data_IF_510839536613
#
_entry.id   IF_510839536613
#
_cell.length_a   1.000
_cell.length_b   1.000
_cell.length_c   1.000
_cell.angle_alpha   90.00
_cell.angle_beta   90.00
_cell.angle_gamma   90.00
#
_symmetry.space_group_name_H-M   'P 1'
#
loop_
_entity.id
_entity.type
_entity.pdbx_description
1 polymer ?
#
# COMPACT_ATOMS: atom_id res chain seq x y z
N UNK A 1 -13.82 -9.72 11.24
CA UNK A 1 -14.72 -8.68 9.72
C UNK A 1 -14.31 -9.72 8.57
N UNK A 2 -15.14 -10.34 7.82
CA UNK A 2 -14.47 -11.21 6.67
C UNK A 2 -13.94 -10.27 5.53
N UNK A 3 -12.40 -10.44 4.89
CA UNK A 3 -11.95 -9.78 4.05
C UNK A 3 -12.80 -9.64 2.80
N UNK A 4 -13.27 -8.51 2.59
CA UNK A 4 -13.92 -8.81 0.92
C UNK A 4 -13.46 -9.60 -0.41
N UNK A 5 -14.47 -10.34 -0.71
CA UNK A 5 -13.81 -10.84 -1.73
C UNK A 5 -14.93 -10.63 -2.95
N UNK A 6 -14.12 -10.06 -4.52
CA UNK A 6 -14.50 -9.87 -5.32
C UNK A 6 -15.59 -10.72 -6.24
N UNK A 7 -16.91 -10.55 -6.49
CA UNK A 7 -17.86 -11.12 -6.88
C UNK A 7 -18.59 -10.82 -8.25
N UNK A 8 -17.87 -10.17 -9.43
CA UNK A 8 -17.89 -9.86 -9.97
C UNK A 8 -19.13 -8.55 -10.12
N UNK A 9 -19.36 -8.19 -9.11
CA UNK A 9 -19.62 -6.67 -8.72
C UNK A 9 -19.20 -5.86 -8.28
N UNK A 10 -18.87 -4.75 -9.04
CA UNK A 10 -17.85 -3.55 -8.81
C UNK A 10 -18.36 -2.64 -7.51
N UNK A 11 -19.80 -2.54 -7.78
CA UNK A 11 -20.44 -1.79 -6.70
C UNK A 11 -20.75 -2.17 -5.27
N UNK A 12 -21.03 -3.68 -5.49
CA UNK A 12 -21.17 -4.57 -4.06
C UNK A 12 -19.88 -4.41 -3.37
N UNK A 13 -18.62 -4.92 -4.31
CA UNK A 13 -17.21 -4.28 -3.80
C UNK A 13 -16.33 -3.43 -3.62
N UNK A 14 -16.93 -2.59 -3.90
CA UNK A 14 -16.34 -1.60 -3.16
C UNK A 14 -17.30 -0.87 -1.96
N UNK A 15 -18.49 -1.03 -1.49
CA UNK A 15 -19.42 -0.74 -0.70
C UNK A 15 -18.84 -2.04 0.58
N UNK A 16 -18.05 -2.91 0.20
CA UNK A 16 -17.26 -3.98 1.10
C UNK A 16 -16.38 -3.30 1.45
N UNK A 17 -15.61 -2.91 0.58
CA UNK A 17 -14.02 -2.48 0.81
C UNK A 17 -14.55 -1.12 2.01
N UNK A 18 -15.21 0.07 1.63
CA UNK A 18 -15.54 1.55 2.37
C UNK A 18 -16.26 0.43 4.00
N UNK A 19 -16.72 -0.36 4.30
CA UNK A 19 -16.92 -1.20 5.41
C UNK A 19 -15.99 -1.37 6.21
N UNK A 20 -14.99 -2.04 5.27
CA UNK A 20 -13.60 -2.42 5.41
C UNK A 20 -12.53 -1.86 6.10
N UNK A 21 -12.45 -0.67 5.28
CA UNK A 21 -11.55 -0.02 5.96
C UNK A 21 -12.21 1.42 6.76
N UNK A 22 -13.52 1.84 7.45
CA UNK A 22 -14.33 1.60 8.39
C UNK A 22 -14.18 1.18 9.36
N UNK A 23 -13.51 -0.11 9.62
CA UNK A 23 -14.25 -0.96 10.42
C UNK A 23 -12.35 -1.62 11.15
N UNK A 24 -11.95 -2.34 10.03
CA UNK A 24 -10.26 -3.19 10.08
C UNK A 24 -9.54 -1.96 9.82
N UNK A 25 -9.93 -1.16 9.03
CA UNK A 25 -8.58 -0.14 8.75
C UNK A 25 -8.23 1.00 9.66
N UNK A 26 -9.09 0.71 11.39
CA UNK A 26 -9.16 1.85 12.32
C UNK A 26 -8.13 1.30 13.20
N UNK A 27 -7.59 0.70 12.69
CA UNK A 27 -6.39 0.63 13.99
C UNK A 27 -5.19 1.13 13.48
N UNK A 28 -4.32 1.47 14.70
CA UNK A 28 -3.51 2.75 14.59
C UNK A 28 -2.37 2.33 13.51
N UNK A 29 -1.97 3.20 12.59
CA UNK A 29 -1.07 3.17 11.60
C UNK A 29 0.29 3.07 12.69
N UNK A 30 0.33 4.66 13.11
CA UNK A 30 1.41 5.12 13.57
C UNK A 30 0.89 6.04 14.77
N UNK A 31 0.88 6.68 15.73
CA UNK A 31 0.72 7.82 16.72
C UNK A 31 -0.52 9.09 16.18
N UNK A 32 -0.45 8.87 14.90
CA UNK A 32 -1.16 10.57 13.84
C UNK A 32 -2.29 9.77 13.32
N UNK A 33 -2.69 8.81 12.54
CA UNK A 33 -3.48 8.36 11.72
C UNK A 33 -3.51 7.02 11.72
N UNK A 34 -4.92 6.41 11.61
CA UNK A 34 -4.80 4.99 11.15
C UNK A 34 -4.76 4.43 9.69
N UNK A 35 -4.80 3.17 9.87
CA UNK A 35 -4.29 1.92 8.59
C UNK A 35 -4.39 2.87 7.06
N UNK A 36 -6.20 2.82 7.33
CA UNK A 36 -7.49 3.37 6.31
C UNK A 36 -6.89 4.59 6.20
N UNK A 37 -6.70 6.20 7.41
CA UNK A 37 -6.88 7.11 6.84
C UNK A 37 -5.24 7.29 6.22
N UNK A 38 -4.21 6.42 6.44
CA UNK A 38 -2.99 6.43 5.82
C UNK A 38 -3.12 6.04 4.31
N UNK A 39 -3.56 4.95 3.61
CA UNK A 39 -4.05 4.34 2.44
C UNK A 39 -4.50 5.53 1.60
N UNK A 40 -5.47 6.10 2.15
CA UNK A 40 -6.63 6.97 1.60
C UNK A 40 -5.82 8.41 1.47
N UNK A 41 -4.94 8.59 2.22
CA UNK A 41 -3.81 10.15 2.22
C UNK A 41 -3.09 9.61 0.87
N UNK A 42 -2.12 8.50 0.70
CA UNK A 42 -1.55 8.09 0.04
C UNK A 42 -1.97 8.10 -1.70
N UNK A 43 -2.89 7.80 -1.68
CA UNK A 43 -3.66 7.89 -3.10
C UNK A 43 -4.40 8.33 -3.45
N UNK A 44 -4.87 9.79 -2.47
CA UNK A 44 -5.40 11.09 -2.45
C UNK A 44 -4.33 11.89 -3.35
N UNK A 45 -2.51 12.05 -2.33
CA UNK A 45 -1.69 12.61 -2.79
C UNK A 45 -1.46 11.85 -4.62
N UNK A 46 -1.09 10.37 -4.41
CA UNK A 46 -0.87 10.66 -6.01
C UNK A 46 -2.23 10.84 -6.86
N UNK A 47 -3.39 11.06 -6.78
CA UNK A 47 -4.40 11.49 -7.35
C UNK A 47 -4.28 12.84 -8.27
N UNK A 48 -3.64 13.65 -6.81
CA UNK A 48 -3.42 15.12 -7.04
C UNK A 48 -2.34 15.57 -8.01
N UNK A 49 -1.18 14.88 -7.45
CA UNK A 49 -0.05 14.70 -8.40
C UNK A 49 -0.57 13.93 -10.20
N UNK A 50 -1.87 13.81 -10.32
CA UNK A 50 -1.96 13.25 -11.97
C UNK A 50 -1.03 11.87 -12.13
N UNK A 51 -0.64 11.04 -11.47
CA UNK A 51 -0.20 9.80 -10.89
C UNK A 51 -1.08 8.90 -12.09
N UNK A 52 -0.81 8.01 -12.61
CA UNK A 52 -1.97 7.45 -13.69
C UNK A 52 -2.38 6.33 -12.26
N UNK A 53 -3.44 5.53 -12.91
CA UNK A 53 -4.90 4.95 -12.29
C UNK A 53 -4.22 3.99 -11.47
N UNK A 54 -3.24 2.64 -11.88
CA UNK A 54 -2.26 1.95 -11.44
C UNK A 54 -1.70 2.34 -10.32
N UNK A 55 -0.82 3.75 -10.48
CA UNK A 55 -0.10 4.01 -9.12
C UNK A 55 -1.19 4.89 -7.90
N UNK A 56 -2.54 5.18 -8.31
CA UNK A 56 -3.43 5.84 -7.29
C UNK A 56 -3.95 4.58 -6.78
N UNK A 57 -4.13 3.29 -7.48
CA UNK A 57 -4.69 2.25 -6.83
C UNK A 57 -3.63 1.03 -6.11
N UNK A 58 -2.52 1.59 -6.30
CA UNK A 58 -1.16 0.60 -5.73
C UNK A 58 -0.98 1.96 -4.08
N UNK A 59 -1.02 3.11 -4.47
CA UNK A 59 -1.30 3.60 -2.94
C UNK A 59 -2.82 3.32 -2.01
N UNK A 60 -3.67 3.15 -2.74
CA UNK A 60 -4.67 2.35 -2.11
C UNK A 60 -4.74 2.24 -1.34
N UNK A 61 -4.00 0.57 -1.87
CA UNK A 61 -4.05 -0.21 -1.24
C UNK A 61 -2.61 -1.20 -0.46
N UNK A 62 -1.43 0.08 -0.67
CA UNK A 62 0.05 -0.54 -0.44
C UNK A 62 -0.22 -1.46 1.42
N UNK A 63 -0.67 -0.66 1.84
CA UNK A 63 -1.22 -1.37 3.39
C UNK A 63 -1.98 -2.33 3.93
N UNK A 64 -3.09 -2.66 2.72
CA UNK A 64 -4.09 -3.78 3.20
C UNK A 64 -3.76 -4.78 3.78
N UNK A 65 -2.14 -5.44 3.57
CA UNK A 65 -2.08 -6.77 3.98
C UNK A 65 -1.91 -6.48 5.75
N UNK A 66 -1.97 -5.09 6.31
CA UNK A 66 -1.82 -5.14 7.73
C UNK A 66 -3.05 -5.28 8.36
N UNK A 67 -4.26 -5.24 7.74
CA UNK A 67 -5.63 -5.37 8.13
C UNK A 67 -5.92 -6.57 7.54
N UNK A 68 -5.41 -7.66 6.92
CA UNK A 68 -5.50 -9.10 6.66
C UNK A 68 -4.87 -9.69 7.80
N UNK A 69 -3.67 -9.24 7.95
CA UNK A 69 -3.03 -9.45 9.10
C UNK A 69 -3.38 -9.51 10.63
N UNK A 70 -4.01 -8.35 10.75
CA UNK A 70 -4.80 -7.89 12.06
C UNK A 70 -6.25 -8.59 12.65
N UNK A 71 -7.07 -9.47 11.17
CA UNK A 71 -7.94 -9.90 11.43
C UNK A 71 -8.16 -11.35 12.52
N UNK A 72 -8.69 -10.94 13.58
CA UNK A 72 -8.76 -12.13 14.67
C UNK A 72 -9.40 -13.75 13.45
N UNK A 73 -10.04 -12.85 12.84
CA UNK A 73 -10.96 -14.40 12.57
C UNK A 73 -9.93 -15.66 11.13
N UNK A 74 -8.88 -14.56 10.95
CA UNK A 74 -7.66 -15.34 9.94
C UNK A 74 -6.40 -15.30 10.02
N UNK A 75 -6.07 -16.66 10.29
CA UNK A 75 -5.59 -17.12 10.92
C UNK A 75 -3.90 -17.53 10.18
N UNK A 76 -3.47 -16.58 8.67
CA UNK A 76 -3.09 -16.06 8.00
C UNK A 76 -1.58 -15.71 9.25
N UNK A 77 -0.41 -16.12 8.86
CA UNK A 77 0.47 -16.07 9.69
C UNK A 77 0.91 -14.69 10.00
N UNK A 78 0.85 -14.23 11.26
CA UNK A 78 1.23 -13.10 11.47
C UNK A 78 2.92 -12.80 11.70
N UNK A 79 3.74 -13.77 11.02
CA UNK A 79 5.24 -13.43 10.44
C UNK A 79 5.45 -13.37 9.18
N UNK A 80 4.30 -13.34 7.72
CA UNK A 80 4.37 -13.02 6.61
C UNK A 80 4.58 -11.37 6.38
N UNK A 81 5.12 -10.98 5.73
CA UNK A 81 5.45 -9.67 5.77
C UNK A 81 4.12 -9.15 4.73
N UNK A 82 3.73 -7.41 5.40
CA UNK A 82 2.61 -7.39 5.07
C UNK A 82 2.14 -7.38 3.58
N UNK A 83 3.15 -6.14 2.57
CA UNK A 83 3.34 -6.24 1.56
C UNK A 83 3.05 -7.30 0.53
N UNK A 84 3.58 -8.42 1.41
CA UNK A 84 3.08 -10.08 0.38
C UNK A 84 2.25 -10.59 0.74
N UNK A 85 1.41 -10.25 1.52
CA UNK A 85 -0.30 -10.87 1.79
C UNK A 85 -1.14 -10.38 1.76
N UNK A 86 -0.82 -8.35 1.62
CA UNK A 86 -1.57 -7.19 0.38
C UNK A 86 -1.45 -8.20 -0.72
N UNK A 87 -0.65 -8.45 -1.04
CA UNK A 87 -0.04 -8.42 -3.05
C UNK A 87 -0.77 -9.71 -3.31
N UNK A 88 -1.04 -11.11 -2.29
CA UNK A 88 -1.74 -11.81 -2.59
C UNK A 88 -3.00 -11.94 -2.74
N UNK A 89 -3.37 -11.47 -1.74
CA UNK A 89 -4.98 -11.04 -1.83
C UNK A 89 -5.60 -10.44 -3.06
N UNK A 90 -4.58 -8.69 -3.50
CA UNK A 90 -4.81 -8.58 -4.47
C UNK A 90 -4.79 -8.92 -5.67
N UNK A 91 -3.89 -9.70 -6.01
CA UNK A 91 -3.35 -10.90 -6.95
C UNK A 91 -4.79 -11.81 -7.50
N UNK A 92 -5.83 -11.81 -7.13
CA UNK A 92 -6.79 -12.72 -7.24
C UNK A 92 -8.21 -11.61 -7.92
N UNK A 93 -7.47 -10.18 -7.59
CA UNK A 93 -8.79 -9.09 -7.95
C UNK A 93 -8.36 -8.16 -8.90
N UNK A 94 -7.28 -7.77 -9.03
CA UNK A 94 -6.58 -6.30 -9.71
C UNK A 94 -5.06 -6.91 -11.06
N UNK A 95 -4.88 -6.76 -11.82
CA UNK A 95 -4.33 -6.81 -12.56
C UNK A 95 -2.98 -6.54 -11.77
N UNK A 96 -1.43 -7.09 -12.40
CA UNK A 96 -0.21 -7.00 -12.29
C UNK A 96 0.51 -5.37 -11.91
N UNK A 97 -0.37 -4.70 -12.61
CA UNK A 97 0.18 -3.02 -12.87
C UNK A 97 -0.34 -2.22 -11.13
N UNK A 98 -1.48 -3.00 -10.43
CA UNK A 98 -1.53 -2.23 -9.59
C UNK A 98 -0.56 -3.38 -8.55
N UNK A 99 -0.63 -4.83 -8.51
CA UNK A 99 -0.59 -5.76 -7.16
C UNK A 99 1.15 -5.46 -7.29
N UNK A 100 2.41 -5.90 -8.47
CA UNK A 100 3.38 -5.56 -8.35
C UNK A 100 4.10 -4.50 -7.27
N UNK A 101 3.75 -2.82 -7.83
CA UNK A 101 3.67 -2.10 -6.99
C UNK A 101 3.61 -2.33 -5.57
N UNK A 102 2.31 -2.40 -5.23
CA UNK A 102 1.96 -3.12 -3.60
C UNK A 102 2.77 -3.97 -3.27
N UNK A 103 3.64 -4.88 -3.53
CA UNK A 103 4.24 -5.72 -3.49
C UNK A 103 5.97 -5.40 -2.80
N UNK A 104 5.84 -4.12 -3.97
CA UNK A 104 7.80 -3.53 -3.73
C UNK A 104 7.78 -2.59 -3.45
N UNK A 105 6.79 -1.78 -2.62
CA UNK A 105 6.53 -0.28 -1.83
C UNK A 105 7.71 -1.23 -0.24
N UNK A 106 8.22 -1.72 0.12
CA UNK A 106 9.24 -2.05 0.93
C UNK A 106 10.41 -1.94 0.15
N UNK A 107 10.83 -2.99 -0.76
CA UNK A 107 12.02 -2.80 -1.80
C UNK A 107 12.06 -1.22 -1.93
N UNK A 108 10.96 -0.73 -2.45
CA UNK A 108 11.41 0.99 -2.89
C UNK A 108 11.60 1.43 -1.57
N UNK A 109 11.22 1.59 -0.06
CA UNK A 109 11.64 1.95 0.87
C UNK A 109 13.21 1.86 1.36
N UNK A 110 13.68 0.57 1.08
CA UNK A 110 15.40 0.17 1.18
C UNK A 110 15.74 0.50 -0.19
N UNK A 111 15.75 0.72 -1.30
CA UNK A 111 16.19 1.16 -1.94
C UNK A 111 16.74 2.73 -1.64
N UNK A 112 15.69 3.38 -1.47
CA UNK A 112 15.95 4.78 -1.49
C UNK A 112 16.14 5.26 -0.30
N UNK A 113 16.69 4.49 1.18
CA UNK A 113 17.50 4.54 1.77
C UNK A 113 18.53 4.00 1.84
N UNK A 114 19.46 2.80 1.09
CA UNK A 114 20.41 2.81 0.23
C UNK A 114 21.10 3.85 -0.74
N UNK A 115 20.14 4.31 -1.60
CA UNK A 115 20.77 5.49 -2.54
C UNK A 115 20.81 6.96 -2.04
N UNK A 116 20.31 7.17 -0.81
CA UNK A 116 19.95 8.10 -0.84
C UNK A 116 20.11 8.66 1.25
N UNK A 117 21.19 8.44 1.63
CA UNK A 117 21.21 8.66 3.02
C UNK A 117 20.22 9.86 3.87
N UNK A 118 19.99 11.00 2.88
CA UNK A 118 19.36 12.19 3.04
C UNK A 118 17.68 11.60 3.09
N UNK A 119 17.48 10.90 2.71
CA UNK A 119 16.08 10.26 2.48
C UNK A 119 15.79 9.17 4.11
N UNK A 120 16.92 8.50 4.33
CA UNK A 120 16.78 8.08 5.72
C UNK A 120 16.74 8.74 6.73
N UNK A 121 17.67 9.48 6.54
CA UNK A 121 17.50 10.41 7.85
C UNK A 121 16.40 11.36 8.01
N UNK A 122 15.62 11.83 7.17
CA UNK A 122 14.27 12.33 6.91
C UNK A 122 12.98 11.47 7.22
N UNK A 123 13.44 10.03 7.67
CA UNK A 123 12.21 9.29 7.76
C UNK A 123 11.27 9.30 9.36
N UNK A 124 10.17 8.68 9.84
CA UNK A 124 9.82 8.91 10.61
C UNK A 124 10.39 7.56 11.91
N UNK A 125 10.55 7.50 13.09
CA UNK A 125 11.00 6.63 13.94
C UNK A 125 10.48 5.41 13.41
N UNK A 126 8.73 5.58 13.45
CA UNK A 126 8.72 4.08 13.22
C UNK A 126 8.81 3.58 11.92
N UNK A 127 9.08 4.69 10.78
CA UNK A 127 9.80 4.05 9.33
C UNK A 127 11.03 3.52 9.22
N UNK A 128 11.38 3.92 10.42
CA UNK A 128 13.44 3.54 10.47
C UNK A 128 13.16 2.45 11.26
N UNK A 129 12.19 1.86 12.03
CA UNK A 129 12.17 0.72 12.74
C UNK A 129 11.98 -0.09 12.03
N UNK A 130 10.74 -0.30 11.43
CA UNK A 130 10.32 -1.04 10.38
C UNK A 130 11.03 -1.43 9.16
N UNK A 131 11.73 -0.62 8.84
CA UNK A 131 13.11 -0.57 8.17
C UNK A 131 14.42 -1.30 8.35
N UNK A 132 14.56 -1.52 9.72
CA UNK A 132 15.72 -2.38 10.05
C UNK A 132 15.09 -3.83 10.70
N UNK A 133 13.56 -4.43 10.21
CA UNK A 133 13.12 -5.12 10.62
C UNK A 133 12.85 -6.13 9.33
N UNK A 134 12.52 -5.04 8.04
CA UNK A 134 12.14 -5.25 6.75
C UNK A 134 13.52 -5.40 5.81
N UNK A 135 14.66 -5.68 6.25
CA UNK A 135 16.40 -6.59 6.03
C UNK A 135 17.09 -5.15 5.96
N UNK A 136 16.77 -4.01 5.91
CA UNK A 136 17.60 -2.80 6.19
C UNK A 136 17.97 -2.01 4.65
N UNK A 137 19.52 -1.50 4.88
CA UNK A 137 20.01 -1.98 3.70
C UNK A 137 20.39 -2.53 2.36
N UNK A 138 20.02 -2.39 1.35
CA UNK A 138 20.26 -3.66 -0.09
C UNK A 138 21.75 -3.28 -0.43
N UNK A 139 22.11 -4.83 -0.62
CA UNK A 139 23.32 -5.07 -1.77
C UNK A 139 23.10 -4.58 -2.78
N UNK A 140 24.28 -4.52 -3.27
CA UNK A 140 24.74 -3.80 -4.97
C UNK A 140 23.82 -4.47 -5.69
N UNK A 141 23.74 -5.86 -5.61
CA UNK A 141 22.58 -6.63 -6.90
C UNK A 141 21.73 -7.04 -6.19
N UNK A 142 20.74 -6.99 -4.77
CA UNK A 142 19.59 -6.04 -4.98
C UNK A 142 18.88 -4.88 -5.38
N UNK A 143 19.81 -3.80 -5.25
CA UNK A 143 19.75 -2.65 -6.07
C UNK A 143 19.54 -2.41 -7.60
N UNK A 144 20.67 -3.37 -7.74
CA UNK A 144 20.16 -3.48 -9.13
C UNK A 144 18.92 -4.20 -10.24
N UNK A 145 18.93 -4.85 -9.25
CA UNK A 145 17.36 -6.26 -9.77
C UNK A 145 16.55 -5.53 -9.69
N UNK A 146 16.34 -4.43 -8.55
CA UNK A 146 15.08 -3.67 -8.44
C UNK A 146 15.08 -2.92 -9.08
N UNK A 147 16.10 -2.03 -9.65
CA UNK A 147 16.01 -1.14 -10.24
C UNK A 147 15.71 -1.27 -11.89
N UNK A 148 16.19 -2.32 -12.28
CA UNK A 148 15.75 -2.86 -13.81
C UNK A 148 14.49 -3.88 -13.61
N UNK A 149 13.34 -3.71 -12.39
CA UNK A 149 12.45 -4.58 -12.43
C UNK A 149 11.56 -3.46 -13.36
N UNK A 150 10.34 -4.51 -13.94
CA UNK A 150 9.54 -3.97 -14.84
C UNK A 150 9.15 -2.52 -14.06
N UNK A 151 7.93 -2.87 -12.51
CA UNK A 151 7.28 -1.84 -12.27
C UNK A 151 8.53 -1.03 -11.45
N UNK A 152 10.03 -0.28 -11.25
CA UNK A 152 10.49 0.25 -10.43
C UNK A 152 10.12 1.35 -10.18
N UNK A 153 9.49 2.31 -11.50
CA UNK A 153 9.45 3.62 -11.38
C UNK A 153 7.83 3.69 -10.30
N UNK A 154 7.14 2.82 -10.84
CA UNK A 154 5.38 2.80 -9.72
C UNK A 154 5.46 2.48 -8.59
N UNK A 155 6.87 1.64 -8.07
CA UNK A 155 7.12 1.16 -6.30
C UNK A 155 7.88 2.34 -6.08
N UNK A 156 8.59 3.24 -6.84
CA UNK A 156 9.04 4.12 -6.00
C UNK A 156 8.31 5.45 -6.15
N UNK A 157 7.25 5.69 -6.69
CA UNK A 157 5.57 6.48 -6.58
C UNK A 157 5.06 5.94 -5.94
N UNK A 158 4.81 4.98 -5.47
CA UNK A 158 4.11 4.44 -4.63
C UNK A 158 4.57 4.54 -2.97
N UNK A 159 5.97 4.52 -2.92
CA UNK A 159 6.86 4.98 -1.87
C UNK A 159 6.56 6.27 -1.48
N UNK A 160 6.92 7.17 -2.28
CA UNK A 160 7.17 8.35 -1.77
C UNK A 160 5.55 8.97 -1.76
N UNK A 161 4.56 8.56 -2.10
CA UNK A 161 2.91 9.11 -1.62
C UNK A 161 3.00 8.33 0.12
N UNK A 162 2.90 6.91 0.09
CA UNK A 162 3.18 6.86 1.45
C UNK A 162 3.96 7.24 2.61
N UNK A 163 5.07 7.94 2.28
CA UNK A 163 5.85 8.69 3.27
C UNK A 163 5.65 10.08 3.45
N UNK A 164 4.75 10.29 2.87
CA UNK A 164 4.14 11.91 2.83
C UNK A 164 2.56 11.60 3.52
N UNK A 165 2.40 10.62 3.68
CA UNK A 165 0.55 10.30 4.02
C UNK A 165 0.33 10.23 5.46
N UNK A 166 1.23 11.11 6.18
CA UNK A 166 0.88 10.95 7.96
C UNK A 166 0.48 12.47 8.68
N UNK A 167 -0.90 13.21 7.72
CA UNK A 167 -1.34 14.07 8.08
C UNK A 167 -2.49 14.15 8.89
N UNK A 168 -2.69 14.78 10.14
CA UNK A 168 -3.58 14.40 11.60
C UNK A 168 -5.12 15.07 10.70
N UNK A 169 -6.00 13.97 10.81
CA UNK A 169 -7.02 14.99 10.12
C UNK A 169 -6.72 15.59 8.93
N UNK A 170 -6.52 14.99 7.80
CA UNK A 170 -6.48 15.41 6.19
C UNK A 170 -7.73 14.90 5.88
N UNK A 171 -8.56 15.51 5.67
CA UNK A 171 -9.55 15.39 4.66
C UNK A 171 -9.25 14.86 3.11
N UNK A 172 -9.33 13.87 2.76
CA UNK A 172 -9.48 13.18 1.31
C UNK A 172 -10.31 12.22 1.34
N UNK A 173 -10.21 12.31 -0.16
CA UNK A 173 -11.58 11.23 -1.00
C UNK A 173 -11.87 9.63 -0.44
N UNK A 174 -12.98 9.22 0.09
CA UNK A 174 -13.00 7.84 0.33
C UNK A 174 -13.07 7.01 -0.68
N UNK A 175 -12.97 5.80 -0.49
CA UNK A 175 -12.95 4.52 -1.62
C UNK A 175 -14.06 4.64 -2.46
N UNK A 176 -15.29 5.17 -2.39
CA UNK A 176 -16.03 5.66 -3.92
C UNK A 176 -15.54 6.49 -4.93
N UNK A 177 -15.09 6.70 -4.32
CA UNK A 177 -14.36 8.14 -5.14
C UNK A 177 -13.68 7.59 -5.96
N UNK A 178 -12.62 6.33 -5.90
CA UNK A 178 -11.72 5.14 -6.73
C UNK A 178 -12.63 4.59 -7.86
N UNK A 179 -13.75 4.15 -7.09
CA UNK A 179 -14.71 3.17 -8.27
C UNK A 179 -14.25 2.88 -9.41
N UNK A 180 -14.46 3.89 -10.14
CA UNK A 180 -14.51 3.78 -11.52
C UNK A 180 -12.72 2.74 -11.92
N UNK A 181 -11.74 3.77 -11.03
CA UNK A 181 -10.60 2.96 -11.27
C UNK A 181 -10.34 1.39 -10.80
N UNK A 182 -11.23 0.94 -9.43
CA UNK A 182 -11.28 -0.24 -9.34
C UNK A 182 -11.52 -0.42 -10.31
N UNK A 183 -12.64 -0.74 -11.07
CA UNK A 183 -13.47 -1.25 -12.14
C UNK A 183 -12.71 -1.13 -13.29
N UNK A 184 -12.01 -0.54 -13.43
CA UNK A 184 -10.83 -0.55 -14.82
C UNK A 184 -9.77 -1.17 -14.45
N UNK A 185 -9.58 -1.50 -13.60
CA UNK A 185 -8.42 -2.41 -13.16
C UNK A 185 -8.19 -3.65 -12.72
N UNK A 186 -9.60 -4.40 -12.57
CA UNK A 186 -10.05 -5.86 -12.22
C UNK A 186 -9.62 -6.74 -12.89
N UNK A 187 -9.36 -7.90 -13.03
CA UNK A 187 -8.85 -8.98 -13.77
C UNK A 187 -10.27 -9.61 -14.17
N UNK A 188 -10.24 -10.02 -15.74
CA UNK A 188 -11.34 -10.10 -16.46
C UNK A 188 -11.38 -11.59 -16.36
#
# INVERSE_FOLDING_TARGET
MSVPIYTNDTDQFVTELSIWYNTAGQSNYDEVVTVSEHMLQAANIAYDNRMNKFIVLSCLFHDIGHMIIDDIDNPINKNEPHESVGAEYLSKIFIEDVVVPVKNHVKAKRWLCTNNKRYYDKMSQASKKSFETQGSYMTQNEMAEFFNSKYFYESIKVRQSDDRAKEKNKHVNGIEFYKNYINSCLIK
#
